data_IF_006269393955
#
_entry.id   IF_006269393955
#
_cell.length_a   1.000
_cell.length_b   1.000
_cell.length_c   1.000
_cell.angle_alpha   90.00
_cell.angle_beta   90.00
_cell.angle_gamma   90.00
#
_symmetry.space_group_name_H-M   'P 1'
#
loop_
_entity.id
_entity.type
_entity.pdbx_description
1 polymer ?
#
# COMPACT_ATOMS: atom_id res chain seq x y z
N UNK A 1 -0.61 4.05 -37.29
CA UNK A 1 -1.22 3.19 -36.11
C UNK A 1 -0.07 2.42 -35.37
N UNK A 2 0.44 2.89 -33.58
CA UNK A 2 1.40 2.44 -33.07
C UNK A 2 1.33 0.81 -33.29
N UNK A 3 2.62 -0.15 -32.99
CA UNK A 3 2.24 -1.45 -32.62
C UNK A 3 1.42 -1.82 -31.37
N UNK A 4 1.54 -1.42 -30.40
CA UNK A 4 0.37 -1.72 -29.37
C UNK A 4 -1.00 -1.15 -29.61
N UNK A 5 -1.22 -0.72 -30.59
CA UNK A 5 -2.90 -0.70 -31.13
C UNK A 5 -3.28 -1.89 -31.69
N UNK A 6 -2.49 -2.23 -32.82
CA UNK A 6 -2.52 -3.71 -33.48
C UNK A 6 -2.18 -4.85 -32.69
N UNK A 7 -1.11 -4.93 -31.48
CA UNK A 7 -1.44 -6.05 -30.56
C UNK A 7 -2.59 -6.60 -29.61
N UNK A 8 -3.59 -5.08 -29.56
CA UNK A 8 -4.86 -5.05 -28.95
C UNK A 8 -6.03 -5.22 -29.60
N UNK A 9 -6.03 -5.09 -31.09
CA UNK A 9 -7.01 -5.68 -32.27
C UNK A 9 -6.93 -7.16 -32.57
N UNK A 10 -5.63 -7.53 -32.30
CA UNK A 10 -5.47 -8.86 -32.78
C UNK A 10 -5.73 -9.35 -31.04
N UNK A 11 -5.75 -9.24 -30.44
CA UNK A 11 -6.08 -9.77 -29.19
C UNK A 11 -7.53 -10.30 -28.97
N UNK A 12 -8.29 -8.59 -29.37
CA UNK A 12 -9.78 -8.58 -29.13
C UNK A 12 -10.23 -9.49 -30.23
N UNK A 13 -9.96 -9.45 -31.32
CA UNK A 13 -10.29 -10.84 -32.38
C UNK A 13 -10.32 -11.96 -31.61
N UNK A 14 -9.61 -12.10 -30.82
CA UNK A 14 -8.78 -13.75 -30.49
C UNK A 14 -9.60 -14.20 -29.33
N UNK A 15 -9.76 -13.05 -28.61
CA UNK A 15 -10.40 -12.93 -27.02
C UNK A 15 -11.35 -12.30 -26.99
N UNK A 16 -12.51 -11.88 -27.12
CA UNK A 16 -13.66 -11.12 -27.53
C UNK A 16 -14.49 -11.41 -26.03
N UNK A 17 -14.40 -12.19 -25.18
CA UNK A 17 -14.81 -12.15 -23.99
C UNK A 17 -13.66 -12.03 -22.80
N UNK A 18 -12.83 -11.46 -22.59
CA UNK A 18 -11.52 -11.17 -22.03
C UNK A 18 -11.93 -10.38 -21.37
N UNK A 19 -11.58 -10.77 -19.94
CA UNK A 19 -12.64 -10.30 -18.40
C UNK A 19 -11.05 -9.83 -17.82
N UNK A 20 -9.77 -10.39 -17.74
CA UNK A 20 -8.56 -9.81 -17.22
C UNK A 20 -7.59 -9.34 -18.32
N UNK A 21 -6.59 -8.25 -18.06
CA UNK A 21 -5.94 -8.47 -19.21
C UNK A 21 -4.65 -7.63 -18.15
N UNK A 22 -3.66 -8.49 -18.19
CA UNK A 22 -2.62 -8.37 -17.15
C UNK A 22 -1.66 -8.01 -18.06
N UNK A 23 -0.26 -7.10 -18.31
CA UNK A 23 1.04 -6.60 -19.16
C UNK A 23 1.68 -6.36 -18.25
N UNK A 24 3.15 -6.53 -18.36
CA UNK A 24 4.63 -5.83 -17.93
C UNK A 24 4.67 -5.66 -18.99
N UNK A 25 5.70 -4.44 -19.12
CA UNK A 25 6.58 -3.66 -19.87
C UNK A 25 6.30 -4.32 -21.16
N UNK A 26 5.41 -3.77 -22.03
CA UNK A 26 5.19 -3.40 -23.73
C UNK A 26 5.30 -2.77 -24.42
N UNK A 27 6.95 -2.94 -25.38
CA UNK A 27 7.44 -1.95 -25.60
C UNK A 27 7.92 -0.66 -25.06
N UNK A 28 8.17 0.22 -25.84
CA UNK A 28 9.12 1.14 -25.46
C UNK A 28 7.92 2.70 -25.52
N UNK A 29 7.06 2.77 -26.55
CA UNK A 29 5.93 3.31 -26.95
C UNK A 29 4.99 3.59 -25.73
N UNK A 30 4.26 4.49 -25.61
CA UNK A 30 3.00 4.98 -24.97
C UNK A 30 1.99 3.97 -25.28
N UNK A 31 1.43 3.41 -23.68
CA UNK A 31 0.14 2.43 -24.39
C UNK A 31 -1.15 3.85 -24.60
N UNK A 32 -1.47 3.63 -25.69
CA UNK A 32 -3.43 4.03 -25.65
C UNK A 32 -4.17 3.07 -24.51
N UNK A 33 -4.73 3.66 -24.12
CA UNK A 33 -5.97 3.11 -23.15
C UNK A 33 -7.42 2.72 -24.53
N UNK A 34 -7.40 3.56 -25.64
CA UNK A 34 -8.23 3.32 -26.67
C UNK A 34 -8.39 1.63 -26.77
N UNK A 35 -6.93 0.90 -26.76
CA UNK A 35 -7.00 -0.79 -26.94
C UNK A 35 -7.71 -1.08 -26.07
N UNK A 36 -7.90 -1.27 -24.81
CA UNK A 36 -8.35 -2.03 -23.98
C UNK A 36 -9.76 -1.36 -24.37
N UNK A 37 -10.27 -0.43 -24.26
CA UNK A 37 -12.34 -0.03 -24.80
C UNK A 37 -12.64 -0.98 -26.05
N UNK A 38 -11.44 -1.79 -26.74
CA UNK A 38 -12.25 -2.60 -27.27
C UNK A 38 -12.68 -3.85 -26.80
N UNK A 39 -12.39 -3.88 -25.71
CA UNK A 39 -12.58 -5.36 -24.89
C UNK A 39 -14.07 -5.19 -24.10
N UNK A 40 -14.94 -5.68 -24.64
CA UNK A 40 -16.75 -5.39 -24.27
C UNK A 40 -17.35 -5.95 -22.73
N UNK A 41 -16.25 -7.10 -22.44
CA UNK A 41 -16.24 -7.33 -21.61
C UNK A 41 -15.17 -7.47 -19.92
N UNK A 42 -13.91 -6.31 -20.44
CA UNK A 42 -12.93 -6.44 -19.55
C UNK A 42 -13.38 -5.78 -18.63
N UNK A 43 -13.47 -6.64 -17.20
CA UNK A 43 -13.58 -5.61 -15.65
C UNK A 43 -12.21 -5.50 -14.87
N UNK A 44 -11.00 -5.87 -15.54
CA UNK A 44 -10.12 -6.06 -14.59
C UNK A 44 -8.83 -5.71 -15.82
N UNK A 45 -8.07 -4.68 -14.81
CA UNK A 45 -7.02 -4.13 -15.78
C UNK A 45 -5.44 -3.70 -15.36
N UNK A 46 -4.31 -4.48 -15.53
CA UNK A 46 -3.56 -4.33 -14.66
C UNK A 46 -1.82 -4.30 -15.69
N UNK A 47 -1.82 -3.03 -15.34
CA UNK A 47 -0.18 -2.36 -16.15
C UNK A 47 1.01 -2.48 -15.53
N UNK A 48 1.89 -2.85 -15.58
CA UNK A 48 2.95 -3.00 -15.05
C UNK A 48 4.62 -2.33 -15.68
N UNK A 49 5.10 -1.16 -15.69
CA UNK A 49 6.32 -0.41 -16.27
C UNK A 49 5.75 0.15 -17.54
N UNK A 50 4.69 0.55 -17.83
CA UNK A 50 4.11 0.94 -18.73
C UNK A 50 3.76 3.02 -18.89
N UNK A 51 4.48 3.24 -19.97
CA UNK A 51 3.74 4.76 -20.35
C UNK A 51 2.56 4.96 -21.03
N UNK A 52 1.19 5.61 -19.92
CA UNK A 52 0.18 5.57 -20.71
C UNK A 52 0.00 6.99 -21.29
N UNK A 53 -0.03 6.61 -22.49
CA UNK A 53 -1.10 7.74 -23.22
C UNK A 53 -1.96 8.86 -23.08
N UNK A 54 -2.14 9.93 -23.12
CA UNK A 54 -3.32 10.63 -22.93
C UNK A 54 -4.25 10.23 -23.00
N UNK A 55 -5.63 10.22 -22.15
CA UNK A 55 -7.44 9.85 -22.05
C UNK A 55 -7.88 10.72 -22.96
N UNK A 56 -8.41 10.20 -24.12
CA UNK A 56 -9.11 10.68 -25.03
C UNK A 56 -10.45 11.30 -24.09
N UNK A 57 -11.17 12.39 -24.61
CA UNK A 57 -12.01 12.93 -23.77
C UNK A 57 -13.57 12.12 -23.69
N UNK A 58 -13.69 11.80 -24.93
CA UNK A 58 -14.62 10.57 -24.82
C UNK A 58 -14.38 8.70 -24.47
N UNK A 59 -13.17 8.62 -24.00
CA UNK A 59 -13.21 7.40 -23.61
C UNK A 59 -14.19 6.89 -22.27
N UNK A 60 -14.57 5.52 -22.93
CA UNK A 60 -15.41 5.35 -21.48
C UNK A 60 -15.08 3.25 -22.00
N UNK A 61 -14.44 3.32 -20.46
CA UNK A 61 -14.39 1.75 -19.36
C UNK A 61 -15.43 1.32 -18.87
N UNK A 62 -16.74 0.97 -19.66
CA UNK A 62 -17.90 1.05 -18.77
C UNK A 62 -18.05 -0.06 -17.85
N UNK A 63 -17.16 -1.31 -17.75
CA UNK A 63 -16.96 -2.57 -17.21
C UNK A 63 -16.13 -2.57 -16.28
N UNK A 64 -15.11 -1.88 -16.64
CA UNK A 64 -14.01 -1.47 -15.77
C UNK A 64 -14.02 -1.39 -13.67
N UNK A 65 -13.81 -2.49 -13.31
CA UNK A 65 -13.97 -2.70 -11.74
C UNK A 65 -13.05 -2.58 -11.47
N UNK A 66 -11.62 -2.97 -11.83
CA UNK A 66 -10.50 -2.80 -11.15
C UNK A 66 -9.65 -2.29 -11.98
N UNK A 67 -8.37 -1.08 -11.19
CA UNK A 67 -7.28 -1.24 -12.56
C UNK A 67 -5.93 -0.66 -11.27
N UNK A 68 -5.12 -1.31 -11.89
CA UNK A 68 -3.96 -1.65 -11.36
C UNK A 68 -2.80 -0.66 -11.97
N UNK A 69 -2.18 0.22 -11.86
CA UNK A 69 -0.73 0.66 -12.43
C UNK A 69 0.22 0.80 -11.46
N UNK A 70 0.91 -0.06 -11.94
CA UNK A 70 2.63 -0.36 -11.18
C UNK A 70 3.88 0.17 -12.06
N UNK A 71 4.50 0.98 -11.29
CA UNK A 71 5.39 1.80 -12.19
C UNK A 71 5.55 2.49 -13.21
N UNK A 72 4.56 2.53 -13.31
CA UNK A 72 3.73 3.36 -14.89
C UNK A 72 4.41 5.00 -14.63
N UNK A 73 4.22 5.38 -16.09
CA UNK A 73 4.51 6.39 -16.00
C UNK A 73 2.73 7.27 -17.07
N UNK A 74 2.67 8.20 -16.15
CA UNK A 74 0.74 8.89 -16.42
C UNK A 74 0.66 10.34 -15.75
N UNK A 75 0.18 10.87 -16.96
CA UNK A 75 -0.22 11.94 -17.15
C UNK A 75 -1.12 12.46 -16.08
N UNK A 76 -1.20 13.73 -15.20
CA UNK A 76 -2.28 13.69 -13.95
C UNK A 76 -3.47 13.92 -14.35
N UNK A 77 -4.04 14.14 -15.82
CA UNK A 77 -5.12 14.82 -16.20
C UNK A 77 -5.77 13.44 -16.56
N UNK A 78 -5.07 12.40 -16.86
CA UNK A 78 -5.17 10.87 -17.43
C UNK A 78 -6.01 10.32 -16.06
N UNK A 79 -4.86 10.36 -15.11
CA UNK A 79 -5.53 9.72 -13.90
C UNK A 79 -7.28 10.53 -13.47
N UNK A 80 -7.00 11.53 -13.30
CA UNK A 80 -8.12 12.43 -13.00
C UNK A 80 -9.38 11.68 -14.21
N UNK A 81 -9.33 11.26 -15.24
CA UNK A 81 -9.67 10.73 -15.92
C UNK A 81 -10.96 9.80 -15.75
N UNK A 82 -9.87 8.88 -15.49
CA UNK A 82 -10.17 7.53 -15.15
C UNK A 82 -10.32 7.02 -13.77
N UNK A 83 -10.77 8.45 -12.66
CA UNK A 83 -11.57 8.60 -11.48
C UNK A 83 -13.15 9.20 -11.85
N UNK A 84 -13.28 9.63 -12.93
CA UNK A 84 -14.50 9.96 -13.56
C UNK A 84 -15.31 8.96 -13.84
N UNK A 85 -16.75 9.31 -13.03
CA UNK A 85 -17.86 8.14 -13.53
C UNK A 85 -17.86 8.30 -14.69
N UNK A 86 -17.87 9.25 -15.86
CA UNK A 86 -18.07 9.54 -17.21
C UNK A 86 -16.99 8.37 -18.42
N UNK A 87 -16.07 8.39 -17.61
CA UNK A 87 -14.86 6.80 -18.22
C UNK A 87 -15.06 5.36 -17.70
N UNK A 88 -15.23 5.59 -15.81
CA UNK A 88 -14.70 4.44 -15.34
C UNK A 88 -16.16 4.30 -14.06
N UNK A 89 -17.48 4.12 -14.49
CA UNK A 89 -18.36 4.19 -13.93
C UNK A 89 -18.44 3.19 -12.69
N UNK A 90 -18.04 1.84 -13.27
CA UNK A 90 -18.13 0.72 -12.30
C UNK A 90 -16.16 0.85 -11.16
N UNK A 91 -15.87 1.92 -11.74
CA UNK A 91 -14.02 1.43 -10.96
C UNK A 91 -14.27 1.63 -9.55
N UNK A 92 -14.22 0.19 -8.72
CA UNK A 92 -14.26 0.18 -7.13
C UNK A 92 -13.30 0.07 -6.91
N UNK A 93 -12.06 -0.64 -7.39
CA UNK A 93 -10.68 -0.99 -6.92
C UNK A 93 -9.71 -0.12 -7.58
N UNK A 94 -8.38 0.95 -7.33
CA UNK A 94 -7.78 1.39 -7.71
C UNK A 94 -6.31 0.94 -7.28
N UNK A 95 -5.57 0.34 -7.73
CA UNK A 95 -4.06 0.78 -7.07
C UNK A 95 -2.74 1.17 -7.58
N UNK A 96 -2.20 1.72 -6.96
CA UNK A 96 -0.88 2.84 -7.56
C UNK A 96 0.23 2.62 -6.98
N UNK A 97 0.99 1.80 -7.81
CA UNK A 97 2.12 1.20 -7.00
C UNK A 97 3.50 1.75 -7.63
N UNK A 98 4.06 2.62 -7.25
CA UNK A 98 5.25 3.37 -7.48
C UNK A 98 5.05 4.09 -9.15
N UNK A 99 3.47 4.51 -9.33
CA UNK A 99 3.26 5.21 -10.20
C UNK A 99 4.08 6.59 -10.68
N UNK A 100 4.67 7.10 -11.49
CA UNK A 100 5.35 8.32 -11.92
C UNK A 100 4.12 9.29 -12.78
N UNK A 101 3.80 10.63 -12.25
CA UNK A 101 2.56 11.33 -12.45
C UNK A 101 3.45 12.52 -12.82
N UNK A 102 3.35 12.97 -13.97
CA UNK A 102 3.81 14.25 -14.84
C UNK A 102 2.62 15.27 -15.48
N UNK A 103 2.83 16.33 -14.99
CA UNK A 103 2.23 17.86 -15.37
C UNK A 103 2.54 18.60 -16.42
N UNK A 104 1.31 18.31 -17.52
CA UNK A 104 1.21 20.02 -18.17
C UNK A 104 -0.09 20.28 -18.44
N UNK A 105 -1.29 19.67 -17.14
CA UNK A 105 -2.22 20.53 -17.37
C UNK A 105 -3.29 19.62 -16.58
N UNK A 106 -4.55 19.97 -16.04
CA UNK A 106 -5.63 19.49 -15.19
C UNK A 106 -6.96 19.46 -15.24
N UNK A 107 -7.53 18.51 -15.30
CA UNK A 107 -9.03 19.21 -15.79
C UNK A 107 -9.66 20.02 -14.81
N UNK A 108 -10.71 20.50 -15.46
CA UNK A 108 -10.78 22.07 -14.72
C UNK A 108 -12.62 20.64 -13.85
N UNK A 109 -13.13 19.63 -14.36
CA UNK A 109 -13.74 18.51 -13.66
C UNK A 109 -13.15 17.97 -12.31
N UNK A 110 -13.61 18.05 -11.39
CA UNK A 110 -13.38 17.27 -10.34
C UNK A 110 -13.78 15.85 -10.10
N UNK A 111 -12.53 14.73 -10.07
CA UNK A 111 -13.02 13.60 -9.95
C UNK A 111 -13.59 13.37 -8.61
N UNK A 112 -14.92 12.39 -8.83
CA UNK A 112 -15.54 11.50 -8.05
C UNK A 112 -15.02 10.66 -7.34
N UNK A 113 -13.96 10.45 -6.36
CA UNK A 113 -13.59 9.01 -6.09
C UNK A 113 -14.14 7.98 -4.69
N UNK A 114 -15.34 8.68 -4.23
CA UNK A 114 -16.32 8.43 -3.92
C UNK A 114 -17.06 6.92 -3.81
N UNK A 115 -16.92 6.49 -5.34
CA UNK A 115 -17.34 5.16 -5.74
C UNK A 115 -16.26 3.89 -5.79
N UNK A 116 -15.34 4.73 -5.21
CA UNK A 116 -13.82 3.44 -5.02
C UNK A 116 -14.45 2.77 -3.12
N UNK A 117 -14.76 1.50 -3.74
CA UNK A 117 -14.53 0.51 -2.07
C UNK A 117 -13.05 0.98 -1.27
N UNK A 118 -11.97 0.63 -2.36
CA UNK A 118 -10.46 0.99 -2.13
C UNK A 118 -9.84 1.49 -2.20
N UNK A 119 -8.62 2.40 -2.32
CA UNK A 119 -7.39 2.75 -2.80
C UNK A 119 -6.16 2.00 -2.10
N UNK A 120 -5.30 1.73 -3.19
CA UNK A 120 -4.31 1.42 -2.62
C UNK A 120 -2.38 1.89 -3.09
N UNK A 121 -1.97 2.58 -2.21
CA UNK A 121 -0.70 3.02 -1.96
C UNK A 121 0.34 3.15 -2.28
N UNK A 122 1.20 2.63 -2.93
CA UNK A 122 2.27 2.37 -2.75
C UNK A 122 3.25 3.21 -3.27
N UNK A 123 4.53 3.57 -1.90
CA UNK A 123 5.39 4.68 -1.94
C UNK A 123 6.29 5.01 -3.30
N UNK A 124 6.19 6.39 -3.92
CA UNK A 124 7.83 6.51 -4.92
C UNK A 124 8.76 7.59 -3.92
N UNK A 125 9.78 7.75 -4.03
CA UNK A 125 11.16 8.38 -2.87
C UNK A 125 11.00 10.02 -3.79
N UNK A 126 10.27 10.79 -4.39
CA UNK A 126 10.76 11.72 -5.22
C UNK A 126 9.73 12.58 -5.05
N UNK A 127 8.95 13.53 -4.56
CA UNK A 127 8.51 14.61 -4.62
C UNK A 127 6.95 14.77 -5.24
N UNK A 128 6.16 14.93 -4.15
CA UNK A 128 4.75 15.26 -4.37
C UNK A 128 3.92 13.80 -4.32
N UNK A 129 3.37 13.34 -3.14
CA UNK A 129 2.07 12.74 -3.06
C UNK A 129 1.36 12.88 -4.53
N UNK A 130 0.21 11.93 -4.75
CA UNK A 130 -0.66 12.14 -5.93
C UNK A 130 -1.64 13.36 -5.44
N UNK A 131 -1.51 14.18 -6.82
CA UNK A 131 -1.94 15.74 -6.15
C UNK A 131 -3.57 15.93 -5.44
N UNK A 132 -3.62 16.62 -4.36
CA UNK A 132 -5.12 17.08 -3.86
C UNK A 132 -6.15 17.04 -4.56
N UNK A 133 -6.01 17.78 -5.88
CA UNK A 133 -6.66 17.66 -7.22
C UNK A 133 -7.40 16.46 -7.64
N UNK A 134 -6.49 15.30 -7.19
CA UNK A 134 -7.21 13.62 -7.25
C UNK A 134 -8.53 13.23 -6.55
N UNK A 135 -8.79 14.46 -5.53
CA UNK A 135 -9.96 14.24 -4.47
C UNK A 135 -9.59 12.65 -3.73
N UNK A 136 -8.51 11.89 -3.66
CA UNK A 136 -8.58 10.67 -2.66
C UNK A 136 -8.32 11.21 -0.99
N UNK A 137 -8.27 12.03 -0.71
CA UNK A 137 -8.72 12.34 0.63
C UNK A 137 -10.41 12.00 0.60
N UNK A 138 -10.98 11.87 -0.19
CA UNK A 138 -12.52 11.30 0.09
C UNK A 138 -12.72 10.23 0.40
N UNK A 139 -11.54 8.97 0.01
CA UNK A 139 -11.89 7.71 -0.50
C UNK A 139 -11.70 7.09 1.15
N UNK A 140 -12.40 6.13 1.86
CA UNK A 140 -12.98 5.84 2.90
C UNK A 140 -11.68 4.53 3.74
N UNK A 141 -11.99 3.78 2.20
CA UNK A 141 -10.61 2.74 2.85
C UNK A 141 -9.32 2.69 1.53
N UNK A 142 -8.27 3.42 2.27
CA UNK A 142 -6.92 3.81 1.88
C UNK A 142 -6.30 2.47 2.17
N UNK A 143 -5.49 1.93 1.56
CA UNK A 143 -4.40 1.19 1.82
C UNK A 143 -2.90 1.36 1.47
N UNK A 144 -2.26 1.75 2.75
CA UNK A 144 -0.84 2.04 2.42
C UNK A 144 0.26 1.12 2.49
N UNK A 145 1.09 0.48 1.42
CA UNK A 145 1.84 -0.57 1.65
C UNK A 145 3.07 -0.04 2.13
N UNK A 146 3.65 -0.67 3.04
CA UNK A 146 4.90 -0.12 2.98
C UNK A 146 6.37 -1.41 3.26
N UNK A 147 7.17 -1.21 3.27
CA UNK A 147 8.48 -2.61 3.17
C UNK A 147 9.43 -1.96 4.61
N UNK A 148 9.75 -2.81 5.67
CA UNK A 148 11.24 -2.59 6.26
C UNK A 148 12.30 -1.82 5.21
N UNK A 149 12.88 -2.57 3.75
CA UNK A 149 13.69 -2.19 3.41
C UNK A 149 13.29 -0.70 2.59
N UNK A 150 12.54 -0.50 2.25
CA UNK A 150 11.98 1.47 1.74
C UNK A 150 11.67 2.33 2.53
N UNK A 151 11.73 2.23 4.21
CA UNK A 151 11.49 3.36 5.08
C UNK A 151 10.36 3.79 4.85
N UNK A 152 10.06 4.25 5.81
CA UNK A 152 8.78 5.08 5.61
C UNK A 152 8.72 6.30 5.74
N UNK A 153 10.28 6.51 5.10
CA UNK A 153 10.86 7.73 4.99
C UNK A 153 9.69 9.28 3.87
N UNK A 154 8.80 8.59 3.29
CA UNK A 154 7.69 9.56 2.52
C UNK A 154 6.69 9.14 2.48
N UNK A 155 6.42 8.58 3.40
CA UNK A 155 5.17 9.18 3.85
C UNK A 155 4.56 10.48 4.42
N UNK A 156 4.06 11.71 3.58
CA UNK A 156 3.66 12.73 4.05
C UNK A 156 2.60 12.35 5.65
N UNK A 157 3.30 12.95 6.14
CA UNK A 157 2.38 13.06 7.83
C UNK A 157 0.99 12.63 7.08
N UNK A 158 0.37 11.80 7.84
CA UNK A 158 -0.89 11.03 7.19
C UNK A 158 -2.13 12.30 7.55
N UNK A 159 -1.78 13.65 8.06
CA UNK A 159 -2.65 14.56 7.92
C UNK A 159 -3.26 15.26 6.04
N UNK A 160 -2.05 15.00 5.52
CA UNK A 160 -2.20 15.02 3.79
C UNK A 160 -3.93 14.20 3.28
N UNK A 161 -3.69 13.19 3.90
CA UNK A 161 -5.36 12.70 3.35
C UNK A 161 -6.47 12.75 4.46
N UNK A 162 -6.23 13.13 5.26
CA UNK A 162 -7.25 13.78 6.79
C UNK A 162 -8.15 12.30 7.03
N UNK A 163 -7.82 11.10 6.66
CA UNK A 163 -8.57 9.89 7.06
C UNK A 163 -7.10 8.87 7.58
N UNK A 164 -7.74 7.98 8.57
CA UNK A 164 -6.33 7.08 8.81
C UNK A 164 -6.84 6.09 8.13
N UNK A 165 -5.36 5.18 7.60
CA UNK A 165 -5.12 4.12 6.76
C UNK A 165 -4.84 2.48 7.42
N UNK A 166 -5.58 1.99 6.31
CA UNK A 166 -5.19 0.49 6.74
C UNK A 166 -3.26 0.62 5.96
N UNK A 167 -2.75 0.04 7.26
CA UNK A 167 -1.52 -0.66 6.76
C UNK A 167 -1.02 -1.53 6.33
N UNK A 168 -0.20 -1.98 5.16
CA UNK A 168 0.06 -3.44 5.12
C UNK A 168 2.01 -3.37 4.14
N UNK A 169 2.34 -4.11 5.70
CA UNK A 169 3.79 -4.56 5.49
C UNK A 169 3.90 -5.42 4.54
N UNK A 170 4.53 -5.09 3.09
CA UNK A 170 5.34 -6.28 2.42
C UNK A 170 5.89 -7.15 2.91
N UNK A 171 5.91 -8.22 2.03
CA UNK A 171 6.76 -9.48 2.45
C UNK A 171 8.20 -8.81 2.72
N UNK A 172 8.76 -9.16 3.44
CA UNK A 172 10.63 -9.14 3.22
C UNK A 172 10.84 -9.93 2.09
N UNK A 173 11.81 -9.39 1.29
CA UNK A 173 12.29 -10.37 0.39
C UNK A 173 13.08 -11.38 1.40
N UNK A 174 12.90 -12.65 0.90
CA UNK A 174 13.23 -13.64 1.81
C UNK A 174 15.00 -13.86 1.69
N UNK A 175 15.21 -13.72 2.88
CA UNK A 175 16.42 -13.78 3.57
C UNK A 175 17.12 -14.23 2.68
N UNK A 176 17.35 -13.71 1.47
CA UNK A 176 18.70 -14.75 0.55
C UNK A 176 19.84 -14.94 1.74
N UNK A 177 20.34 -16.17 2.27
CA UNK A 177 21.20 -16.43 3.25
C UNK A 177 22.68 -15.89 3.13
N UNK A 178 22.72 -15.23 2.34
CA UNK A 178 24.28 -14.21 1.88
C UNK A 178 24.27 -12.76 2.16
N UNK A 179 23.16 -11.77 2.83
CA UNK A 179 23.65 -10.48 2.89
C UNK A 179 24.10 -10.59 4.29
N UNK A 180 25.71 -10.35 4.32
CA UNK A 180 26.39 -9.79 5.60
C UNK A 180 26.73 -8.59 5.62
N UNK A 181 25.72 -7.67 6.07
CA UNK A 181 25.38 -6.28 6.35
C UNK A 181 24.69 -6.00 7.68
N UNK A 182 25.12 -6.28 8.39
CA UNK A 182 23.70 -6.38 9.47
C UNK A 182 23.86 -5.30 10.11
N UNK A 183 24.52 -4.11 10.20
CA UNK A 183 24.95 -3.21 11.07
C UNK A 183 23.27 -1.68 11.02
N UNK A 184 23.76 -1.66 9.33
CA UNK A 184 22.79 -0.80 8.89
C UNK A 184 20.91 -0.97 8.44
N UNK A 185 20.97 -2.17 8.32
CA UNK A 185 19.84 -2.52 8.37
C UNK A 185 18.75 -2.57 9.72
N UNK A 186 19.63 -2.80 10.49
CA UNK A 186 18.97 -2.29 11.88
C UNK A 186 18.19 -1.15 12.33
N UNK A 187 18.94 0.06 11.89
CA UNK A 187 18.74 1.01 12.46
C UNK A 187 17.32 1.69 11.07
N UNK A 188 17.41 1.15 9.86
CA UNK A 188 16.17 1.30 8.87
C UNK A 188 15.07 0.39 9.97
N UNK A 189 15.11 -0.64 9.81
CA UNK A 189 13.61 -1.48 10.55
C UNK A 189 13.17 -0.24 11.96
N UNK A 190 14.43 0.09 12.91
CA UNK A 190 14.12 0.63 13.93
C UNK A 190 13.13 1.64 13.39
N UNK A 191 14.01 3.03 12.21
CA UNK A 191 12.83 4.10 12.49
C UNK A 191 11.77 3.82 11.57
N UNK A 192 11.78 2.98 10.73
CA UNK A 192 10.22 1.96 10.12
C UNK A 192 9.29 1.83 11.44
N UNK A 193 9.60 0.89 11.85
CA UNK A 193 8.19 0.85 12.95
C UNK A 193 8.66 1.44 14.03
N UNK A 194 9.00 2.49 14.60
CA UNK A 194 8.60 3.79 15.22
C UNK A 194 7.99 4.84 14.90
N UNK A 195 8.07 4.97 13.44
CA UNK A 195 6.80 5.66 12.84
C UNK A 195 6.15 5.13 12.55
N UNK A 196 5.68 3.24 12.15
CA UNK A 196 4.03 3.34 12.56
C UNK A 196 3.81 3.22 14.11
N UNK A 197 4.68 2.64 14.52
CA UNK A 197 3.76 2.66 16.22
C UNK A 197 3.36 4.45 16.61
N UNK A 198 4.04 5.56 16.24
CA UNK A 198 3.74 6.59 16.53
C UNK A 198 2.62 6.75 15.85
N UNK A 199 2.47 6.47 14.18
CA UNK A 199 0.93 6.76 13.70
C UNK A 199 -0.01 5.95 13.89
N UNK A 200 0.21 4.56 14.69
CA UNK A 200 -0.90 4.08 15.46
C UNK A 200 -1.25 4.73 16.50
N UNK A 201 -0.21 5.07 17.52
CA UNK A 201 -0.61 5.62 19.06
C UNK A 201 -1.46 7.30 18.16
N UNK A 202 -1.40 7.57 17.28
CA UNK A 202 -2.15 9.24 17.32
C UNK A 202 -3.36 8.68 16.39
N UNK A 203 -3.51 7.61 16.34
CA UNK A 203 -5.25 7.07 15.69
C UNK A 203 -5.01 7.63 14.07
N UNK A 204 -3.91 7.14 13.43
CA UNK A 204 -4.03 7.87 12.33
C UNK A 204 -3.41 5.92 11.33
N UNK A 205 -3.60 5.30 12.11
CA UNK A 205 -3.72 3.49 11.66
C UNK A 205 -4.87 2.78 12.36
N UNK A 206 -5.96 2.92 11.04
CA UNK A 206 -7.10 1.96 10.92
C UNK A 206 -6.93 0.91 11.37
N UNK A 207 -5.97 -0.13 10.39
CA UNK A 207 -5.89 -1.31 10.68
C UNK A 207 -4.47 -1.83 10.24
N UNK A 208 -3.70 -2.54 11.07
CA UNK A 208 -2.36 -3.13 10.03
C UNK A 208 -2.60 -4.65 9.57
N UNK A 209 -2.33 -4.91 8.83
CA UNK A 209 -1.80 -6.02 7.99
C UNK A 209 -0.51 -6.56 7.99
N UNK A 210 -0.17 -7.74 8.47
CA UNK A 210 0.78 -8.68 8.83
C UNK A 210 0.88 -9.64 7.76
N UNK A 211 2.15 -10.19 7.05
CA UNK A 211 2.79 -11.44 6.71
C UNK A 211 2.40 -12.45 8.05
N UNK A 212 2.27 -13.46 7.31
CA UNK A 212 1.29 -14.86 8.46
C UNK A 212 3.25 -15.20 9.25
N UNK A 213 4.16 -14.95 8.23
CA UNK A 213 5.33 -15.21 8.87
C UNK A 213 6.03 -14.19 10.21
N UNK A 214 5.20 -13.37 10.47
CA UNK A 214 4.83 -12.27 11.54
C UNK A 214 4.12 -13.09 12.82
N UNK A 215 3.53 -13.78 12.79
CA UNK A 215 2.73 -14.41 13.77
C UNK A 215 3.37 -15.52 14.57
N UNK A 216 4.48 -15.98 14.22
CA UNK A 216 5.46 -17.14 14.81
C UNK A 216 6.56 -15.95 15.53
N UNK A 217 6.83 -15.91 16.58
CA UNK A 217 8.13 -15.06 17.26
C UNK A 217 9.21 -15.74 16.75
N UNK A 218 9.36 -17.33 16.83
CA UNK A 218 10.51 -17.76 16.99
C UNK A 218 11.26 -17.35 14.82
N UNK A 219 10.58 -17.01 14.37
CA UNK A 219 10.93 -16.54 12.40
C UNK A 219 11.92 -15.53 13.31
N UNK A 220 11.97 -14.62 14.39
CA UNK A 220 12.79 -13.23 14.36
C UNK A 220 13.94 -14.04 15.07
N UNK A 221 15.13 -14.72 14.59
CA UNK A 221 16.60 -15.38 15.07
C UNK A 221 17.33 -14.01 15.85
N UNK A 222 17.09 -12.71 15.14
CA UNK A 222 17.54 -11.44 15.68
C UNK A 222 16.78 -10.62 17.14
N UNK A 223 17.42 -10.83 17.90
CA UNK A 223 16.87 -10.56 19.43
C UNK A 223 16.11 -8.96 19.27
N UNK A 224 16.98 -8.01 18.19
CA UNK A 224 16.42 -5.93 18.23
C UNK A 224 15.31 -6.46 17.37
N UNK A 225 15.39 -6.86 16.25
CA UNK A 225 14.47 -7.55 15.42
C UNK A 225 13.05 -7.59 15.76
N UNK A 226 12.85 -8.74 16.64
CA UNK A 226 11.84 -8.82 17.60
C UNK A 226 11.54 -8.25 18.58
N UNK A 227 12.41 -7.29 19.04
CA UNK A 227 11.95 -6.35 20.10
C UNK A 227 11.01 -5.57 19.35
N UNK A 228 11.76 -4.68 18.04
CA UNK A 228 10.88 -4.11 17.34
C UNK A 228 9.20 -3.93 17.37
N UNK A 229 9.44 -5.55 16.59
CA UNK A 229 7.99 -5.67 16.38
C UNK A 229 6.83 -6.57 17.26
N UNK A 230 7.63 -6.50 18.46
CA UNK A 230 6.84 -6.90 20.00
C UNK A 230 6.43 -5.55 19.83
N UNK A 231 7.11 -4.14 20.20
CA UNK A 231 6.59 -2.77 20.51
C UNK A 231 5.55 -2.37 19.39
N UNK A 232 5.70 -2.88 18.02
CA UNK A 232 4.75 -2.65 16.94
C UNK A 232 2.95 -3.30 17.56
N UNK A 233 3.32 -4.59 18.07
CA UNK A 233 1.80 -5.31 18.83
C UNK A 233 1.63 -4.50 19.88
N UNK A 234 2.36 -4.04 20.84
CA UNK A 234 1.63 -3.13 22.01
C UNK A 234 1.28 -1.92 21.49
N UNK A 235 2.05 -1.58 20.44
CA UNK A 235 1.63 0.30 19.84
C UNK A 235 0.11 -0.40 19.32
N UNK A 236 -0.35 -0.95 18.58
CA UNK A 236 -1.70 -1.51 18.16
C UNK A 236 -2.50 -2.09 19.38
N UNK A 237 -2.25 -3.01 20.45
CA UNK A 237 -3.06 -3.49 21.51
C UNK A 237 -3.59 -1.76 22.04
N UNK A 238 -2.21 -1.32 22.34
CA UNK A 238 -2.53 -0.30 23.42
C UNK A 238 -3.32 1.13 22.45
N UNK A 239 -3.85 1.06 21.16
CA UNK A 239 -4.37 1.81 20.35
C UNK A 239 -5.34 1.30 19.83
N UNK A 240 -6.37 0.14 20.42
CA UNK A 240 -7.39 -0.70 19.82
C UNK A 240 -7.32 -0.96 18.46
N UNK A 241 -6.16 -1.05 17.89
CA UNK A 241 -5.84 -0.83 16.16
C UNK A 241 -5.97 -2.78 15.62
N UNK A 242 -6.90 -3.23 15.16
CA UNK A 242 -6.97 -4.31 14.70
C UNK A 242 -5.24 -4.74 14.05
N UNK A 243 -4.71 -5.93 14.15
CA UNK A 243 -4.09 -7.00 13.17
C UNK A 243 -4.70 -7.68 12.72
N UNK A 244 -4.09 -7.51 11.30
CA UNK A 244 -4.92 -8.55 10.49
C UNK A 244 -3.54 -9.68 9.60
N UNK A 245 -3.70 -11.16 10.08
CA UNK A 245 -2.49 -11.51 9.78
C UNK A 245 -3.24 -12.39 8.10
N UNK A 246 -2.41 -12.26 7.28
CA UNK A 246 -2.54 -13.12 5.94
C UNK A 246 -1.46 -13.81 5.87
N UNK A 247 -2.19 -15.00 4.97
CA UNK A 247 -1.14 -15.90 4.38
C UNK A 247 -0.23 -15.78 3.00
N UNK A 248 0.44 -15.31 2.67
CA UNK A 248 1.72 -14.78 1.49
C UNK A 248 1.99 -16.17 0.65
N UNK A 249 1.16 -17.24 0.87
CA UNK A 249 1.32 -18.39 -0.33
C UNK A 249 1.48 -18.04 -1.57
N UNK A 250 2.64 -17.53 -1.85
CA UNK A 250 3.27 -17.68 -3.39
C UNK A 250 2.67 -16.70 -3.89
N UNK A 251 1.83 -15.57 -3.93
CA UNK A 251 1.57 -14.67 -4.85
C UNK A 251 1.31 -13.03 -4.22
N UNK A 252 1.82 -11.63 -4.69
CA UNK A 252 1.61 -10.57 -4.02
C UNK A 252 0.36 -10.28 -4.44
N UNK A 253 -0.82 -11.44 -5.08
CA UNK A 253 -2.43 -10.81 -5.15
C UNK A 253 -2.58 -11.98 -3.37
N UNK A 254 -2.51 -12.02 -2.80
CA UNK A 254 -2.94 -12.78 -1.59
C UNK A 254 -3.41 -11.72 -0.80
N UNK A 255 -3.22 -10.25 -0.97
CA UNK A 255 -3.40 -9.61 0.04
C UNK A 255 -5.26 -8.79 -0.27
N UNK A 256 -5.46 -8.81 -1.67
CA UNK A 256 -6.20 -8.32 -1.76
C UNK A 256 -7.70 -8.95 -1.60
N UNK A 257 -7.70 -10.68 -1.14
CA UNK A 257 -8.67 -11.39 -1.01
C UNK A 257 -8.96 -11.31 0.77
N UNK A 258 -7.86 -11.17 1.58
CA UNK A 258 -7.62 -10.68 2.54
C UNK A 258 -8.05 -9.36 2.97
N UNK A 259 -7.95 -8.58 2.42
CA UNK A 259 -8.81 -7.15 2.39
C UNK A 259 -9.92 -6.78 1.79
N UNK A 260 -10.47 -7.48 0.83
CA UNK A 260 -11.66 -8.01 0.33
C UNK A 260 -12.76 -8.39 1.80
N UNK A 261 -12.05 -9.38 1.90
CA UNK A 261 -12.76 -10.32 3.73
C UNK A 261 -12.89 -9.16 4.64
N UNK A 262 -12.26 -8.45 4.73
CA UNK A 262 -12.19 -7.45 6.36
C UNK A 262 -12.82 -6.26 5.99
N UNK A 263 -12.61 -5.74 4.14
CA UNK A 263 -14.10 -5.06 4.01
C UNK A 263 -15.23 -5.13 3.95
N UNK A 264 -15.86 -6.47 3.78
CA UNK A 264 -16.92 -7.17 3.52
C UNK A 264 -17.85 -7.57 5.28
N UNK A 265 -16.36 -7.19 6.40
CA UNK A 265 -16.60 -7.51 7.65
C UNK A 265 -16.52 -6.20 8.06
N UNK A 266 -16.26 -5.08 8.04
CA UNK A 266 -16.16 -3.80 8.33
C UNK A 266 -17.32 -2.96 8.46
N UNK A 267 -17.16 -3.04 9.88
CA UNK A 267 -18.60 -2.61 10.58
C UNK A 267 -19.31 -3.64 11.48
N UNK A 268 -18.52 -5.23 11.98
CA UNK A 268 -19.43 -5.62 12.07
C UNK A 268 -18.48 -5.97 13.84
N UNK A 269 -18.95 -5.50 14.65
CA UNK A 269 -18.17 -5.26 15.97
C UNK A 269 -17.87 -6.50 16.26
N UNK A 270 -18.45 -7.80 16.01
CA UNK A 270 -17.94 -8.82 16.80
C UNK A 270 -16.65 -9.15 16.41
N UNK A 271 -16.56 -9.15 14.81
CA UNK A 271 -15.00 -9.67 13.76
C UNK A 271 -13.95 -8.53 14.65
N UNK A 272 -14.30 -6.96 14.82
CA UNK A 272 -13.33 -6.17 15.51
C UNK A 272 -12.73 -6.67 16.61
N UNK A 273 -14.12 -6.70 17.38
CA UNK A 273 -13.49 -7.16 18.99
C UNK A 273 -12.73 -8.31 19.01
N UNK A 274 -13.29 -9.70 18.29
CA UNK A 274 -12.11 -11.13 17.88
C UNK A 274 -10.76 -10.54 17.86
N UNK A 275 -10.36 -9.70 16.73
CA UNK A 275 -9.45 -9.27 16.34
C UNK A 275 -8.76 -8.77 16.99
N UNK A 276 -9.34 -8.04 18.13
CA UNK A 276 -8.54 -6.95 19.74
C UNK A 276 -8.06 -8.26 20.22
N UNK A 277 -8.97 -9.29 20.09
CA UNK A 277 -8.47 -10.37 21.49
C UNK A 277 -7.53 -11.16 21.07
N UNK A 278 -7.37 -11.32 19.72
CA UNK A 278 -6.07 -12.06 19.00
C UNK A 278 -4.83 -11.20 19.21
N UNK A 279 -4.93 -9.77 19.06
CA UNK A 279 -4.03 -9.15 19.22
C UNK A 279 -3.64 -9.19 20.64
N UNK A 280 -4.18 -9.10 21.65
CA UNK A 280 -3.82 -9.19 23.24
C UNK A 280 -3.04 -10.63 23.31
N UNK A 281 -3.72 -11.60 22.71
CA UNK A 281 -3.56 -13.11 23.12
C UNK A 281 -1.69 -12.80 22.21
N UNK A 282 -1.32 -12.75 20.99
CA UNK A 282 -0.55 -12.07 20.30
C UNK A 282 0.93 -11.86 21.35
N UNK A 283 -0.03 -10.60 21.84
CA UNK A 283 1.10 -10.02 22.87
C UNK A 283 2.00 -10.76 24.07
N UNK A 284 1.09 -10.92 24.60
CA UNK A 284 1.08 -12.47 25.56
C UNK A 284 2.33 -13.63 25.26
N UNK A 285 1.40 -14.48 24.17
CA UNK A 285 2.80 -15.24 23.34
C UNK A 285 3.85 -14.79 23.59
N UNK A 286 4.14 -13.09 23.05
CA UNK A 286 5.49 -13.00 22.59
C UNK A 286 6.06 -12.38 24.09
N UNK A 287 5.26 -11.64 24.80
CA UNK A 287 6.06 -11.58 26.02
C UNK A 287 6.46 -12.55 27.21
N UNK A 288 5.62 -13.58 26.83
CA UNK A 288 6.25 -14.94 27.64
C UNK A 288 7.51 -16.30 26.96
N UNK A 289 7.35 -15.65 25.68
CA UNK A 289 8.82 -16.41 25.07
C UNK A 289 10.13 -15.47 25.28
N UNK A 290 9.36 -13.82 24.76
CA UNK A 290 11.17 -13.06 25.33
C UNK A 290 11.15 -13.28 26.98
N UNK A 291 10.96 -13.35 28.07
CA UNK A 291 10.83 -14.03 29.06
C UNK A 291 11.49 -15.08 29.45
N UNK A 292 10.82 -16.45 28.60
CA UNK A 292 12.22 -17.74 28.99
C UNK A 292 13.17 -17.41 28.55
N UNK A 293 13.43 -16.49 27.61
CA UNK A 293 14.56 -16.58 26.56
C UNK A 293 15.68 -15.42 26.86
N UNK A 294 15.64 -14.42 28.29
CA UNK A 294 16.00 -13.76 28.78
C UNK A 294 16.50 -12.45 27.73
N UNK A 295 15.58 -12.13 26.89
CA UNK A 295 15.92 -11.03 26.40
C UNK A 295 15.19 -9.58 26.43
N UNK A 296 15.83 -8.84 27.38
CA UNK A 296 15.85 -7.97 27.77
C UNK A 296 15.52 -6.63 26.43
N UNK A 297 14.65 -5.88 26.94
CA UNK A 297 14.46 -4.27 25.79
C UNK A 297 15.40 -3.50 25.56
N UNK A 298 15.71 -2.93 24.22
CA UNK A 298 16.76 -2.13 24.69
C UNK A 298 16.39 -0.65 25.38
N UNK A 299 16.91 -0.26 26.14
CA UNK A 299 16.23 1.37 27.19
C UNK A 299 16.12 2.22 25.92
N UNK A 300 14.74 2.76 26.74
CA UNK A 300 14.06 4.08 25.70
C UNK A 300 15.65 4.52 25.71
N UNK A 301 16.02 5.09 24.32
CA UNK A 301 17.03 6.42 24.32
C UNK A 301 16.26 7.75 25.08
N UNK A 302 16.63 7.63 25.82
CA UNK A 302 16.33 9.15 27.11
C UNK A 302 16.55 10.34 25.84
N UNK A 303 15.84 11.36 25.28
CA UNK A 303 16.34 12.32 24.66
C UNK A 303 17.29 12.94 25.17
N UNK A 304 18.12 12.96 24.88
CA UNK A 304 20.02 13.52 24.99
C UNK A 304 19.20 15.36 25.37
N UNK A 305 18.74 15.69 26.42
CA UNK A 305 19.05 17.10 27.09
C UNK A 305 20.51 17.17 26.73
N UNK A 306 21.17 17.84 25.60
CA UNK A 306 22.30 18.62 25.91
C UNK A 306 22.01 19.88 26.45
N UNK A 307 21.78 19.94 27.82
CA UNK A 307 21.60 21.39 27.56
C UNK A 307 23.13 21.98 27.86
N UNK A 308 23.37 22.68 26.88
CA UNK A 308 24.86 23.36 26.58
C UNK A 308 24.50 24.77 27.12
N UNK A 309 24.68 24.86 28.36
CA UNK A 309 25.18 26.07 29.42
C UNK A 309 26.74 26.49 29.30
N UNK A 310 27.17 27.10 28.12
CA UNK A 310 27.61 27.58 27.92
C UNK A 310 27.69 29.31 28.62
N UNK A 311 28.01 29.79 29.65
CA UNK A 311 28.13 31.11 30.12
C UNK A 311 30.43 30.96 30.62
N UNK A 312 30.33 32.00 29.98
CA UNK A 312 31.80 32.63 30.46
C UNK A 312 32.76 31.95 30.11
N UNK A 313 34.33 32.35 29.42
CA UNK A 313 35.57 32.53 29.35
C UNK A 313 35.45 33.71 27.92
#
# INVERSE_FOLDING_TARGET
>A
MDEGDEAASILCSCLPNLRVYRSKALGSHAVSMEAFAMFEHLTILELSCHRLADLPTDLQLPLLEALSLRECFVAMATCQRLLMPTCTPKLRKMHLDCVIMHSTGFLIATPDPRPLDYLQLVAWDRQFYPPIYLGLHRVQNIVHGWSVAKRIRNFPSAASLGTPLHLRLYPLPKRSEKHSIHLNYDDEIEDAIASVCNMTSRGRVKSLFLPSDFDNPAWFDHRRTRALFFSLFEACRDSDTPVIIYDEGESEDDFLPAFDRFLASSGNTDVRERLLQENIERVRIWQEYTTEHQLEYPPNRSSSGGDSRLNDS
#
